data_IF_276775162737
#
_entry.id   IF_276775162737
#
_cell.length_a   1.000
_cell.length_b   1.000
_cell.length_c   1.000
_cell.angle_alpha   90.00
_cell.angle_beta   90.00
_cell.angle_gamma   90.00
#
_symmetry.space_group_name_H-M   'P 1'
#
loop_
_entity.id
_entity.type
_entity.pdbx_description
1 polymer ?
#
# COMPACT_ATOMS: atom_id res chain seq x y z
N UNK A 1 3.60 4.15 3.08
CA UNK A 1 2.69 4.25 2.20
C UNK A 1 1.90 2.86 1.38
N UNK A 2 0.46 3.78 1.13
CA UNK A 2 -0.47 2.29 0.74
C UNK A 2 -1.66 3.12 1.07
N UNK A 3 -2.52 2.27 0.01
CA UNK A 3 -4.06 2.79 0.24
C UNK A 3 -4.98 1.58 1.80
N UNK A 4 -5.65 2.78 2.23
CA UNK A 4 -6.40 2.42 3.54
C UNK A 4 -8.28 2.26 2.46
N UNK A 5 -8.78 1.14 2.69
CA UNK A 5 -9.68 0.85 2.23
C UNK A 5 -10.28 0.05 3.32
N UNK A 6 -11.62 0.19 3.14
CA UNK A 6 -12.77 -1.26 4.10
C UNK A 6 -13.92 -1.88 3.09
N UNK A 7 -13.54 -0.87 1.88
CA UNK A 7 -14.32 -1.95 0.73
C UNK A 7 -13.95 -2.71 0.35
N UNK A 8 -14.35 -4.48 -0.06
CA UNK A 8 -13.02 -5.33 -0.41
C UNK A 8 -12.79 -5.39 -1.74
N UNK A 9 -13.98 -5.15 -3.10
CA UNK A 9 -13.96 -4.94 -3.91
C UNK A 9 -12.84 -3.68 -4.26
N UNK A 10 -12.84 -2.66 -4.03
CA UNK A 10 -11.42 -1.69 -4.04
C UNK A 10 -9.87 -2.32 -3.58
N UNK A 11 -10.24 -3.27 -2.57
CA UNK A 11 -9.31 -3.54 -1.83
C UNK A 11 -8.44 -4.67 -2.55
N UNK A 12 -9.36 -5.47 -3.40
CA UNK A 12 -8.78 -6.55 -4.34
C UNK A 12 -8.54 -6.32 -5.74
N UNK A 13 -8.85 -5.04 -5.78
CA UNK A 13 -8.27 -4.14 -7.40
C UNK A 13 -6.65 -3.65 -6.88
N UNK A 14 -6.14 -2.97 -5.95
CA UNK A 14 -5.41 -2.83 -5.40
C UNK A 14 -3.98 -3.42 -5.07
N UNK A 15 -4.81 -4.75 -3.84
CA UNK A 15 -3.80 -5.76 -4.40
C UNK A 15 -3.63 -6.41 -5.69
N UNK A 16 -4.49 -6.25 -7.04
CA UNK A 16 -3.89 -7.06 -7.57
C UNK A 16 -2.53 -6.04 -8.54
N UNK A 17 -2.80 -4.54 -8.77
CA UNK A 17 -2.02 -4.10 -9.23
C UNK A 17 -0.71 -3.35 -8.49
N UNK A 18 -0.42 -4.37 -7.43
CA UNK A 18 0.60 -4.35 -6.54
C UNK A 18 0.95 -2.73 -5.81
N UNK A 19 -0.54 -2.44 -5.38
CA UNK A 19 -0.54 -1.37 -4.26
C UNK A 19 -0.50 -1.76 -3.03
N UNK A 20 0.30 -1.84 -1.91
CA UNK A 20 0.13 -2.07 -1.14
C UNK A 20 -1.11 -1.41 -0.48
N UNK A 21 -1.82 -2.52 0.38
CA UNK A 21 -2.83 -2.07 0.72
C UNK A 21 -3.51 -2.34 2.22
N UNK A 22 -4.41 -1.44 2.93
CA UNK A 22 -5.24 -2.25 4.37
C UNK A 22 -6.34 -1.85 4.06
N UNK A 23 -6.93 -3.30 4.40
CA UNK A 23 -7.74 -3.81 4.56
C UNK A 23 -8.48 -3.43 6.07
N UNK A 24 -9.46 -1.98 6.40
CA UNK A 24 -9.72 -2.31 7.48
C UNK A 24 -11.05 -2.45 7.77
N UNK A 25 -11.81 -3.31 8.59
CA UNK A 25 -13.06 -3.71 9.42
C UNK A 25 -13.39 -3.08 10.71
N UNK A 26 -14.64 -3.29 10.40
CA UNK A 26 -15.26 -3.16 12.08
C UNK A 26 -15.09 -4.47 12.85
N UNK A 27 -14.51 -4.19 14.05
CA UNK A 27 -14.48 -5.77 14.74
C UNK A 27 -15.59 -6.78 14.82
N UNK A 28 -16.68 -6.53 14.79
CA UNK A 28 -18.12 -6.94 14.45
C UNK A 28 -18.17 -7.91 12.91
N UNK A 29 -16.73 -7.55 12.52
CA UNK A 29 -17.03 -8.38 10.70
C UNK A 29 -15.51 -9.57 10.92
N UNK A 30 -15.14 -9.45 12.58
CA UNK A 30 -13.73 -10.26 12.62
C UNK A 30 -14.59 -12.12 12.41
N UNK A 31 -15.29 -12.28 12.89
CA UNK A 31 -16.12 -13.99 12.64
C UNK A 31 -15.94 -14.04 11.25
N UNK A 32 -16.17 -13.37 10.51
CA UNK A 32 -16.69 -13.38 8.97
C UNK A 32 -15.64 -13.19 7.84
N UNK A 33 -14.33 -12.41 8.75
CA UNK A 33 -12.74 -12.44 8.08
C UNK A 33 -12.41 -14.04 7.90
N UNK A 34 -12.24 -14.28 6.80
CA UNK A 34 -11.16 -15.53 6.91
C UNK A 34 -10.15 -15.04 6.17
N UNK A 35 -8.90 -15.37 7.44
CA UNK A 35 -7.52 -15.28 6.93
C UNK A 35 -6.65 -16.73 6.49
N UNK A 36 -6.83 -16.28 5.06
CA UNK A 36 -6.18 -17.67 4.65
C UNK A 36 -4.24 -17.68 5.14
N UNK A 37 -3.78 -16.54 5.62
CA UNK A 37 -2.23 -16.64 5.69
C UNK A 37 -1.88 -15.43 6.67
N UNK A 38 -1.83 -15.92 7.68
CA UNK A 38 -0.94 -14.44 8.69
C UNK A 38 0.62 -14.30 7.66
N UNK A 39 1.32 -13.41 7.90
CA UNK A 39 2.55 -13.07 7.19
C UNK A 39 3.21 -12.22 8.47
N UNK A 40 3.82 -12.86 9.02
CA UNK A 40 4.84 -12.27 10.08
C UNK A 40 5.24 -10.08 9.75
N UNK A 41 4.62 -9.12 10.31
CA UNK A 41 4.65 -8.08 9.59
C UNK A 41 6.45 -7.19 9.21
N UNK A 42 6.61 -7.44 8.25
CA UNK A 42 7.62 -7.11 8.32
C UNK A 42 8.23 -5.31 8.69
N UNK A 43 8.49 -5.66 9.84
CA UNK A 43 9.32 -4.35 10.29
C UNK A 43 10.36 -3.89 9.30
N UNK A 44 9.84 -2.50 8.62
CA UNK A 44 10.76 -1.66 7.92
C UNK A 44 12.23 -1.72 8.31
N UNK A 45 12.87 -2.65 8.29
CA UNK A 45 14.21 -2.72 8.76
C UNK A 45 15.07 -1.52 7.78
N UNK A 46 15.79 -0.75 9.08
CA UNK A 46 16.59 0.45 8.09
C UNK A 46 15.36 0.85 6.82
N UNK A 47 14.49 1.47 7.35
CA UNK A 47 13.85 2.61 6.65
C UNK A 47 13.44 1.98 5.10
N UNK A 48 13.62 0.49 4.90
CA UNK A 48 13.25 0.13 3.53
C UNK A 48 11.76 -0.26 3.59
N UNK A 49 11.46 -0.17 2.64
CA UNK A 49 9.78 -0.64 2.19
C UNK A 49 9.95 -1.60 1.34
N UNK A 50 9.43 -3.00 1.33
CA UNK A 50 9.63 -3.97 0.09
C UNK A 50 8.26 -3.62 -0.96
N UNK A 51 9.03 -3.68 -2.40
CA UNK A 51 8.08 -3.52 -2.99
C UNK A 51 7.00 -4.85 -3.58
N UNK A 52 6.42 -4.85 -3.52
CA UNK A 52 5.54 -6.28 -3.60
C UNK A 52 5.89 -7.00 -4.95
N UNK A 53 5.55 -8.16 -5.02
CA UNK A 53 6.25 -9.09 -5.79
C UNK A 53 7.72 -8.88 -6.81
N UNK A 54 8.49 -7.62 -6.22
CA UNK A 54 9.65 -7.91 -6.40
C UNK A 54 10.87 -7.74 -5.80
N UNK A 55 12.23 -7.98 -6.14
CA UNK A 55 13.52 -7.66 -4.82
C UNK A 55 13.25 -6.30 -4.88
N UNK A 56 13.02 -5.21 -5.32
CA UNK A 56 13.01 -3.83 -5.10
C UNK A 56 12.41 -3.41 -3.30
N UNK A 57 13.09 -2.32 -3.39
CA UNK A 57 12.53 -1.99 -2.00
C UNK A 57 12.73 0.15 -2.04
N UNK A 58 11.64 0.24 -1.39
CA UNK A 58 11.89 2.20 -0.98
C UNK A 58 12.39 2.26 0.18
N UNK A 59 12.91 3.64 -0.60
CA UNK A 59 13.83 3.99 1.05
C UNK A 59 12.83 4.76 1.45
N UNK A 60 12.52 4.69 3.02
CA UNK A 60 11.72 5.57 3.47
C UNK A 60 11.68 6.51 4.76
N UNK A 61 13.32 6.53 4.59
CA UNK A 61 14.20 7.00 5.51
C UNK A 61 13.66 9.10 5.54
N UNK A 62 13.57 9.46 6.21
CA UNK A 62 14.13 11.34 6.49
C UNK A 62 14.79 11.48 5.42
N UNK A 63 14.69 12.55 4.17
CA UNK A 63 15.56 12.55 3.31
C UNK A 63 15.33 14.30 3.20
N UNK A 64 16.76 14.55 2.75
CA UNK A 64 16.82 16.37 1.98
C UNK A 64 17.26 16.47 0.76
N UNK A 65 16.68 16.73 -0.10
CA UNK A 65 14.96 17.22 -0.11
C UNK A 65 14.21 15.95 0.27
N UNK A 66 13.09 16.72 0.91
CA UNK A 66 12.32 15.43 1.16
C UNK A 66 11.88 14.51 -0.16
N UNK A 67 11.09 13.44 0.21
CA UNK A 67 10.31 12.92 -0.69
C UNK A 67 9.47 13.69 -1.54
N UNK A 68 9.42 13.19 -3.02
CA UNK A 68 8.44 13.84 -3.60
C UNK A 68 6.92 13.58 -3.19
N UNK A 69 5.86 14.09 -3.25
CA UNK A 69 4.70 14.21 -3.10
C UNK A 69 4.18 13.80 -4.12
N UNK A 70 3.39 12.73 -4.54
CA UNK A 70 2.94 11.71 -5.99
C UNK A 70 1.66 12.23 -6.70
N UNK A 71 1.30 12.57 -4.96
CA UNK A 71 -0.28 13.12 -5.16
C UNK A 71 -0.80 13.88 -4.03
N UNK A 72 -1.68 15.10 -4.15
CA UNK A 72 -2.31 15.81 -3.69
C UNK A 72 -4.18 16.04 -3.96
N UNK A 73 -5.08 15.28 -3.17
CA UNK A 73 -6.47 15.35 -3.53
C UNK A 73 -6.75 15.20 -2.37
N UNK A 74 -8.00 14.30 -3.18
CA UNK A 74 -8.82 13.37 -1.97
C UNK A 74 -8.49 12.07 -1.93
N UNK A 75 -8.73 11.40 -0.68
CA UNK A 75 -8.58 10.03 -0.24
C UNK A 75 -9.20 9.20 -1.20
N UNK A 76 -10.48 9.80 -1.77
CA UNK A 76 -11.33 8.81 -2.42
C UNK A 76 -10.88 8.77 -3.33
N UNK A 77 -10.26 9.59 -4.32
CA UNK A 77 -9.53 9.71 -5.42
C UNK A 77 -9.36 8.53 -6.75
N UNK A 78 -9.74 8.15 -7.57
CA UNK A 78 -9.22 7.10 -8.49
C UNK A 78 -7.51 7.58 -8.69
N UNK A 79 -7.92 8.89 -8.87
CA UNK A 79 -6.23 9.68 -9.92
C UNK A 79 -4.92 9.13 -8.42
N UNK A 80 -5.61 9.21 -7.26
CA UNK A 80 -4.78 8.47 -6.17
C UNK A 80 -3.34 7.59 -6.22
N UNK A 81 -4.64 6.34 -6.92
CA UNK A 81 -4.11 4.69 -6.78
C UNK A 81 -3.21 4.65 -8.24
N UNK A 82 -3.83 5.94 -9.23
CA UNK A 82 -3.18 5.85 -10.60
C UNK A 82 -1.69 6.77 -10.31
N UNK A 83 -1.75 7.42 -9.68
CA UNK A 83 -0.26 7.63 -9.06
C UNK A 83 0.36 7.70 -8.42
N UNK A 84 0.04 6.34 -7.50
CA UNK A 84 0.92 5.54 -6.79
C UNK A 84 1.40 4.20 -7.61
N UNK A 85 0.80 3.89 -8.76
CA UNK A 85 0.98 2.97 -9.70
C UNK A 85 2.01 3.13 -10.35
N UNK A 86 2.23 4.17 -11.21
CA UNK A 86 3.03 5.30 -12.11
C UNK A 86 4.69 5.35 -11.03
N UNK A 87 3.76 5.52 -9.64
CA UNK A 87 5.20 5.88 -8.99
C UNK A 87 6.12 4.48 -8.43
N UNK A 88 5.21 3.69 -8.14
CA UNK A 88 6.08 2.23 -7.97
C UNK A 88 6.53 1.43 -9.26
N UNK A 89 6.05 1.55 -10.55
CA UNK A 89 6.48 1.32 -11.97
C UNK A 89 7.66 1.62 -12.17
N UNK A 90 7.99 3.05 -12.06
CA UNK A 90 9.39 3.55 -12.07
C UNK A 90 10.48 3.61 -11.41
N UNK A 91 10.49 2.34 -10.24
CA UNK A 91 11.43 1.63 -9.88
C UNK A 91 11.71 0.36 -11.06
N UNK A 92 10.80 0.26 -11.77
CA UNK A 92 11.34 -1.15 -13.02
C UNK A 92 11.76 -0.81 -14.01
#
# INVERSE_FOLDING_TARGET
MGAFSQEHDVTSTLYRVGIPVWYVRPIEDLPFTRVDSQVTPETCVDNRLPIRFTTETIDISPSVPPHPIIYIGLSGSYDRYVKMGSYLYSFF
#
